data_IF_830173812628
#
_entry.id   IF_830173812628
#
_cell.length_a   1.000
_cell.length_b   1.000
_cell.length_c   1.000
_cell.angle_alpha   90.00
_cell.angle_beta   90.00
_cell.angle_gamma   90.00
#
_symmetry.space_group_name_H-M   'P 1'
#
loop_
_entity.id
_entity.type
_entity.pdbx_description
1 polymer ?
#
# COMPACT_ATOMS: atom_id res chain seq x y z
N UNK A 1 -10.98 -46.68 -4.04
CA UNK A 1 -9.70 -45.27 -4.36
C UNK A 1 -10.44 -44.23 -5.33
N UNK A 2 -11.22 -43.50 -4.25
CA UNK A 2 -12.14 -42.47 -5.13
C UNK A 2 -11.24 -40.79 -5.38
N UNK A 3 -10.70 -40.71 -6.20
CA UNK A 3 -10.05 -39.90 -6.51
C UNK A 3 -10.30 -38.45 -5.90
N UNK A 4 -9.63 -38.40 -4.70
CA UNK A 4 -9.39 -37.08 -4.60
C UNK A 4 -9.10 -35.71 -5.21
N UNK A 5 -9.99 -36.05 -6.57
CA UNK A 5 -10.15 -34.70 -7.11
C UNK A 5 -11.05 -33.53 -6.45
N UNK A 6 -10.15 -32.93 -4.96
CA UNK A 6 -10.29 -31.52 -3.85
C UNK A 6 -10.85 -30.89 -5.34
N UNK A 7 -12.18 -30.45 -5.51
CA UNK A 7 -12.97 -29.39 -5.97
C UNK A 7 -12.28 -28.27 -5.96
N UNK A 8 -11.17 -27.97 -6.77
CA UNK A 8 -10.48 -26.54 -6.50
C UNK A 8 -11.13 -25.29 -6.69
N UNK A 9 -12.38 -25.44 -7.65
CA UNK A 9 -13.39 -24.72 -8.09
C UNK A 9 -14.24 -23.78 -6.73
N UNK A 10 -14.27 -24.72 -5.55
CA UNK A 10 -15.12 -24.61 -4.71
C UNK A 10 -14.19 -23.65 -3.19
N UNK A 11 -13.01 -23.49 -3.34
CA UNK A 11 -11.91 -23.09 -2.57
C UNK A 11 -11.34 -21.75 -3.04
N UNK A 12 -11.69 -21.56 -4.14
CA UNK A 12 -11.23 -19.97 -4.83
C UNK A 12 -12.01 -18.97 -5.64
N UNK A 13 -13.03 -18.41 -5.09
CA UNK A 13 -14.17 -17.33 -4.76
C UNK A 13 -13.47 -16.53 -5.64
N UNK A 14 -12.16 -16.07 -5.26
CA UNK A 14 -11.28 -15.34 -6.38
C UNK A 14 -11.31 -15.61 -8.05
N UNK A 15 -11.11 -16.48 -8.46
CA UNK A 15 -10.81 -17.30 -9.81
C UNK A 15 -12.14 -17.33 -10.62
N UNK A 16 -11.84 -17.27 -11.99
CA UNK A 16 -13.11 -16.66 -13.11
C UNK A 16 -13.39 -18.37 -13.30
N UNK A 17 -13.29 -19.28 -12.32
CA UNK A 17 -13.80 -21.01 -12.60
C UNK A 17 -13.13 -21.45 -13.55
N UNK A 18 -11.64 -21.78 -13.68
CA UNK A 18 -10.87 -21.99 -14.47
C UNK A 18 -11.33 -23.06 -15.31
N UNK A 19 -10.87 -23.81 -17.13
CA UNK A 19 -11.60 -24.69 -17.42
C UNK A 19 -10.80 -26.01 -17.12
N UNK A 20 -9.31 -25.57 -16.73
CA UNK A 20 -7.88 -26.58 -16.64
C UNK A 20 -6.96 -26.01 -16.43
N UNK A 21 -5.96 -26.95 -15.89
CA UNK A 21 -4.58 -26.75 -14.68
C UNK A 21 -4.18 -25.84 -15.38
N UNK A 22 -3.85 -25.28 -16.99
CA UNK A 22 -3.16 -24.21 -17.16
C UNK A 22 -3.47 -22.91 -16.88
N UNK A 23 -4.99 -22.94 -17.09
CA UNK A 23 -5.89 -21.49 -16.76
C UNK A 23 -5.82 -21.18 -15.26
N UNK A 24 -6.27 -22.15 -14.55
CA UNK A 24 -5.86 -22.16 -13.46
C UNK A 24 -4.03 -21.56 -12.67
N UNK A 25 -3.24 -22.14 -13.63
CA UNK A 25 -1.69 -22.05 -13.10
C UNK A 25 -1.73 -20.11 -13.39
N UNK A 26 -2.41 -19.63 -14.47
CA UNK A 26 -2.37 -18.08 -15.03
C UNK A 26 -2.82 -17.17 -14.09
N UNK A 27 -4.34 -17.71 -13.85
CA UNK A 27 -5.03 -16.83 -12.97
C UNK A 27 -4.25 -16.41 -11.43
N UNK A 28 -3.30 -17.45 -11.30
CA UNK A 28 -2.70 -17.62 -9.63
C UNK A 28 -1.41 -16.96 -10.18
N UNK A 29 -0.59 -17.43 -10.92
CA UNK A 29 0.55 -16.54 -11.54
C UNK A 29 0.40 -14.98 -11.76
N UNK A 30 -0.61 -14.35 -12.50
CA UNK A 30 -1.65 -12.96 -12.42
C UNK A 30 -1.75 -12.47 -10.91
N UNK A 31 -2.48 -12.90 -10.41
CA UNK A 31 -2.74 -12.80 -9.20
C UNK A 31 -1.64 -12.53 -8.03
N UNK A 32 -0.80 -13.43 -8.18
CA UNK A 32 1.13 -13.10 -7.70
C UNK A 32 1.65 -12.18 -7.94
N UNK A 33 1.67 -12.09 -9.47
CA UNK A 33 2.04 -11.06 -9.89
C UNK A 33 1.24 -9.36 -9.14
N UNK A 34 0.42 -9.42 -9.29
CA UNK A 34 -0.55 -7.93 -8.83
C UNK A 34 -0.48 -7.67 -7.38
N UNK A 35 0.06 -8.80 -6.42
CA UNK A 35 0.23 -8.61 -4.85
C UNK A 35 1.82 -8.48 -4.67
N UNK A 36 2.46 -8.92 -5.71
CA UNK A 36 4.03 -8.55 -5.64
C UNK A 36 4.41 -6.92 -6.11
N UNK A 37 3.26 -6.35 -7.03
CA UNK A 37 3.82 -5.09 -7.79
C UNK A 37 2.52 -3.63 -6.86
N UNK A 38 1.62 -4.58 -6.34
CA UNK A 38 0.64 -3.71 -5.61
C UNK A 38 1.77 -2.41 -4.40
N UNK A 39 1.77 -1.24 -4.86
CA UNK A 39 2.68 -0.75 -3.83
C UNK A 39 1.68 -0.44 -2.27
N UNK A 40 2.74 -0.77 -1.18
CA UNK A 40 1.82 -1.15 -0.02
C UNK A 40 2.35 0.35 1.05
N UNK A 41 3.43 0.75 0.21
CA UNK A 41 3.93 2.02 1.01
C UNK A 41 4.34 2.95 0.49
N UNK A 42 5.18 4.37 0.30
CA UNK A 42 6.01 5.24 -0.33
C UNK A 42 6.08 6.13 1.25
N UNK A 43 7.59 6.56 0.00
CA UNK A 43 8.15 8.17 1.27
C UNK A 43 8.37 8.75 0.28
N UNK A 44 7.90 9.63 1.05
CA UNK A 44 7.79 11.67 0.47
C UNK A 44 9.11 12.66 1.68
N UNK A 45 9.88 13.47 0.87
CA UNK A 45 10.66 13.66 1.45
C UNK A 45 9.99 15.44 1.41
N UNK A 46 10.20 16.18 2.56
CA UNK A 46 9.68 17.37 2.81
C UNK A 46 10.24 18.41 3.43
N UNK A 47 10.75 19.75 3.61
CA UNK A 47 11.24 20.68 4.47
C UNK A 47 10.00 21.74 5.00
N UNK A 48 8.96 21.63 4.63
CA UNK A 48 8.07 22.56 5.72
C UNK A 48 6.30 21.48 5.48
N UNK A 49 5.32 22.36 4.96
CA UNK A 49 4.10 21.83 5.39
C UNK A 49 3.87 21.62 3.92
N UNK A 50 3.23 20.40 3.15
CA UNK A 50 3.30 20.46 1.73
C UNK A 50 1.95 19.44 1.57
N UNK A 51 1.28 19.79 0.19
CA UNK A 51 0.19 18.58 0.21
C UNK A 51 1.09 18.50 -1.49
N UNK A 52 1.17 16.44 -1.95
CA UNK A 52 1.65 16.37 -2.54
C UNK A 52 0.85 14.95 -3.31
N UNK A 53 0.61 14.53 -4.38
CA UNK A 53 -0.08 13.25 -5.06
C UNK A 53 -0.02 12.15 -4.05
N UNK A 54 -1.10 11.43 -4.03
CA UNK A 54 -1.22 9.91 -3.04
C UNK A 54 -1.06 8.89 -4.09
N UNK A 55 0.67 8.49 -4.21
CA UNK A 55 0.79 7.04 -5.29
C UNK A 55 0.23 6.17 -4.80
N UNK A 56 -0.62 6.08 -3.53
CA UNK A 56 -1.10 4.39 -2.97
C UNK A 56 -2.73 4.30 -3.59
N UNK A 57 -3.16 5.38 -4.01
CA UNK A 57 -4.56 5.54 -4.68
C UNK A 57 -5.33 5.30 -2.92
N UNK A 58 -5.44 5.37 -2.32
CA UNK A 58 -6.51 5.32 -1.38
C UNK A 58 -6.26 6.24 0.28
N UNK A 59 -7.55 6.20 0.72
CA UNK A 59 -7.58 7.30 1.60
C UNK A 59 -6.90 6.14 3.03
N UNK A 60 -7.06 5.40 3.05
CA UNK A 60 -7.17 4.29 4.15
C UNK A 60 -5.51 4.33 4.31
N UNK A 61 -4.65 5.46 4.87
CA UNK A 61 -3.21 5.37 5.10
C UNK A 61 -2.90 5.56 6.48
N UNK A 62 -2.01 4.78 7.26
CA UNK A 62 -1.10 5.58 8.22
C UNK A 62 0.19 6.57 7.86
N UNK A 63 0.20 7.53 8.28
CA UNK A 63 1.05 8.48 7.83
C UNK A 63 2.09 8.66 9.05
N UNK A 64 3.51 8.74 9.30
CA UNK A 64 4.16 9.17 10.05
C UNK A 64 5.26 10.29 9.54
N UNK A 65 5.37 10.62 9.76
CA UNK A 65 6.94 11.86 10.18
C UNK A 65 7.74 11.45 10.63
N UNK A 66 9.31 11.44 10.38
CA UNK A 66 10.29 11.12 11.39
C UNK A 66 11.60 12.20 10.55
N UNK A 67 12.05 12.91 11.39
CA UNK A 67 13.33 13.88 11.03
C UNK A 67 14.50 12.82 10.31
N UNK A 68 15.11 13.29 9.02
CA UNK A 68 15.83 12.60 8.33
C UNK A 68 17.14 12.05 8.78
N UNK A 69 17.50 13.06 9.72
CA UNK A 69 19.14 12.55 10.02
C UNK A 69 19.17 12.02 11.01
N UNK A 70 18.06 12.11 12.25
CA UNK A 70 17.60 11.65 13.51
C UNK A 70 16.65 10.45 13.66
N UNK A 71 16.22 10.25 12.83
CA UNK A 71 14.84 9.18 12.78
C UNK A 71 13.98 9.52 14.24
N UNK A 72 14.04 11.00 14.58
CA UNK A 72 12.80 11.17 15.82
C UNK A 72 12.11 11.49 15.18
N UNK A 73 10.58 11.22 15.84
CA UNK A 73 9.34 11.53 15.19
C UNK A 73 8.99 12.38 15.95
N UNK A 74 7.92 13.68 14.21
CA UNK A 74 7.74 14.78 14.43
C UNK A 74 5.99 14.54 14.59
N UNK A 75 5.88 15.50 14.99
CA UNK A 75 4.56 15.43 15.67
C UNK A 75 3.47 16.70 14.47
N UNK A 76 2.72 15.85 13.43
CA UNK A 76 2.16 16.30 12.10
C UNK A 76 0.50 16.55 12.22
N UNK A 77 0.05 17.38 11.55
CA UNK A 77 -1.44 17.31 11.20
C UNK A 77 -1.83 16.42 9.87
N UNK A 78 -2.38 15.87 9.57
CA UNK A 78 -2.54 15.02 8.21
C UNK A 78 -4.01 14.69 7.62
N UNK A 79 -3.91 14.84 5.99
CA UNK A 79 -5.00 14.66 5.75
C UNK A 79 -5.01 13.95 4.24
N UNK A 80 -5.40 12.59 3.98
CA UNK A 80 -5.12 12.02 2.68
C UNK A 80 -6.93 11.88 2.17
N UNK A 81 -6.50 11.82 0.81
CA UNK A 81 -7.43 11.28 -0.04
C UNK A 81 -6.66 10.19 -0.95
N UNK A 82 -7.75 9.46 -2.03
CA UNK A 82 -7.48 8.77 -2.85
C UNK A 82 -6.43 9.76 -3.69
N UNK A 83 -6.14 11.04 -4.17
CA UNK A 83 -5.28 11.79 -4.71
C UNK A 83 -4.69 12.31 -4.26
N UNK A 84 -4.73 12.74 -3.26
CA UNK A 84 -3.62 13.75 -2.56
C UNK A 84 -3.43 13.39 -1.08
N UNK A 85 -2.11 14.16 -0.60
CA UNK A 85 -1.82 13.43 1.14
C UNK A 85 -1.09 15.06 1.08
N UNK A 86 -1.97 15.92 2.32
CA UNK A 86 -1.25 16.89 2.64
C UNK A 86 -0.69 16.57 4.52
N UNK A 87 0.06 17.85 4.60
CA UNK A 87 1.00 17.43 5.59
C UNK A 87 1.24 18.76 6.61
N UNK A 88 1.07 18.85 7.54
CA UNK A 88 0.88 20.32 8.10
C UNK A 88 1.70 19.49 9.47
N UNK A 89 3.03 20.51 9.36
CA UNK A 89 3.97 20.75 10.80
C UNK A 89 4.27 21.44 11.49
N UNK A 90 3.83 21.22 12.98
CA UNK A 90 4.03 21.74 13.99
C UNK A 90 5.35 22.33 14.07
N UNK A 91 5.91 23.75 14.42
CA UNK A 91 7.38 24.19 15.00
C UNK A 91 8.30 23.83 14.12
N UNK A 92 9.36 24.78 14.54
CA UNK A 92 10.43 24.95 13.30
C UNK A 92 11.11 23.48 13.01
N UNK A 93 11.96 23.97 11.98
CA UNK A 93 12.40 22.16 11.06
C UNK A 93 13.74 23.01 10.59
N UNK A 94 14.69 22.11 11.59
CA UNK A 94 16.09 21.77 11.67
C UNK A 94 16.57 21.26 10.26
N UNK A 95 15.91 20.15 9.90
CA UNK A 95 16.39 18.89 8.61
C UNK A 95 14.88 18.53 8.07
N UNK A 96 15.25 18.21 6.74
CA UNK A 96 14.22 17.75 5.93
C UNK A 96 13.40 16.32 6.69
N UNK A 97 12.21 16.03 6.70
CA UNK A 97 11.41 15.20 7.49
C UNK A 97 11.20 14.42 6.33
N UNK A 98 11.30 12.85 6.49
CA UNK A 98 10.71 11.62 5.89
C UNK A 98 9.54 11.41 6.36
N UNK A 99 8.53 11.50 5.23
CA UNK A 99 7.07 11.26 5.62
C UNK A 99 6.91 9.72 4.83
N UNK A 100 6.61 8.97 5.96
CA UNK A 100 6.55 7.33 5.47
C UNK A 100 4.79 7.61 5.67
N UNK A 101 4.44 6.65 4.25
CA UNK A 101 3.25 6.43 4.12
C UNK A 101 2.54 5.54 3.60
N UNK A 102 1.79 4.16 4.82
CA UNK A 102 1.47 2.90 4.60
C UNK A 102 -0.18 2.74 4.53
N UNK A 103 -0.19 1.76 3.66
CA UNK A 103 -1.36 1.73 2.80
C UNK A 103 -1.73 0.48 4.07
N UNK A 104 -3.01 0.83 4.91
CA UNK A 104 -4.18 0.15 5.58
C UNK A 104 -4.56 -1.26 4.54
N UNK A 105 -4.17 -2.38 4.39
CA UNK A 105 -4.81 -3.25 3.97
C UNK A 105 -6.30 -3.34 4.35
N UNK A 106 -7.77 -3.43 3.61
CA UNK A 106 -9.22 -3.07 4.30
C UNK A 106 -8.69 -5.24 4.75
#
# INVERSE_FOLDING_TARGET
MSEDKIKLLLDYNGLNNPRNQQEFNRQMYDKVLLISETRTSAVVQVTESAVFPNVLETENVIIQARDSVTGKKINIDDYATNQTIEVKIFGDLVNPINILILKVKP
#
